data_IF_588656648828
#
_entry.id   IF_588656648828
#
_cell.length_a   1.000
_cell.length_b   1.000
_cell.length_c   1.000
_cell.angle_alpha   90.00
_cell.angle_beta   90.00
_cell.angle_gamma   90.00
#
_symmetry.space_group_name_H-M   'P 1'
#
loop_
_entity.id
_entity.type
_entity.pdbx_description
1 polymer ?
#
# COMPACT_ATOMS: atom_id res chain seq x y z
N UNK A 1 7.98 -5.62 -6.51
CA UNK A 1 6.35 -6.03 -7.22
C UNK A 1 6.11 -7.12 -7.71
N UNK A 2 5.18 -8.35 -6.98
CA UNK A 2 5.06 -9.67 -7.68
C UNK A 2 3.91 -9.41 -8.25
N UNK A 3 3.64 -9.70 -9.59
CA UNK A 3 2.32 -9.44 -10.66
C UNK A 3 1.97 -10.94 -11.09
N UNK A 4 1.12 -11.64 -11.08
CA UNK A 4 0.52 -11.97 -11.50
C UNK A 4 -1.06 -12.16 -12.64
N UNK A 5 -1.55 -12.48 -13.48
CA UNK A 5 -2.34 -12.20 -13.99
C UNK A 5 -3.87 -11.62 -13.34
N UNK A 6 -4.44 -12.29 -11.83
CA UNK A 6 -4.93 -12.18 -11.23
C UNK A 6 -4.53 -11.29 -10.18
N UNK A 7 -3.74 -11.12 -9.91
CA UNK A 7 -3.36 -10.03 -8.69
C UNK A 7 -1.70 -9.71 -8.75
N UNK A 8 -1.78 -8.22 -7.99
CA UNK A 8 -0.60 -7.38 -7.74
C UNK A 8 -0.22 -7.37 -6.62
N UNK A 9 0.77 -7.46 -5.91
CA UNK A 9 1.12 -7.52 -4.50
C UNK A 9 2.51 -6.56 -4.61
N UNK A 10 1.76 -5.73 -3.90
CA UNK A 10 2.88 -4.13 -3.46
C UNK A 10 3.63 -4.76 -2.35
N UNK A 11 5.00 -4.51 -1.72
CA UNK A 11 5.51 -4.49 -0.97
C UNK A 11 6.34 -3.26 -0.54
N UNK A 12 5.54 -2.08 0.74
CA UNK A 12 6.39 -1.07 1.05
C UNK A 12 7.22 -1.41 2.54
N UNK A 13 8.58 -1.21 2.35
CA UNK A 13 9.11 -0.72 3.66
C UNK A 13 8.93 -0.29 4.95
N UNK A 14 7.73 -0.27 5.65
CA UNK A 14 7.37 0.66 6.60
C UNK A 14 8.05 0.35 8.43
N UNK A 15 9.40 1.02 8.34
CA UNK A 15 9.42 0.92 9.67
C UNK A 15 8.84 1.74 10.97
N UNK A 16 8.67 1.48 11.84
CA UNK A 16 7.87 1.82 13.22
C UNK A 16 6.13 1.85 12.72
N UNK A 17 5.84 0.64 12.28
CA UNK A 17 3.96 0.45 11.53
C UNK A 17 3.35 0.12 13.08
N UNK A 18 4.17 -0.44 13.75
CA UNK A 18 3.60 -1.17 14.97
C UNK A 18 3.30 -0.84 15.51
N UNK A 19 2.97 0.83 15.91
CA UNK A 19 1.95 1.81 16.61
C UNK A 19 1.90 2.94 16.07
N UNK A 20 1.71 2.61 14.49
CA UNK A 20 1.35 3.60 13.76
C UNK A 20 -0.10 3.19 13.50
N UNK A 21 -0.78 4.45 12.91
CA UNK A 21 -2.14 4.00 12.33
C UNK A 21 -2.09 4.18 11.01
N UNK A 22 -2.45 3.15 10.07
CA UNK A 22 -2.14 3.10 8.42
C UNK A 22 -3.86 3.02 7.79
N UNK A 23 -3.48 4.46 6.90
CA UNK A 23 -4.85 4.49 5.81
C UNK A 23 -4.01 4.27 4.50
N UNK A 24 -5.04 3.54 3.84
CA UNK A 24 -4.57 3.54 2.64
C UNK A 24 -5.68 3.19 1.07
N UNK A 25 -5.03 4.63 0.44
CA UNK A 25 -6.31 4.69 -0.79
C UNK A 25 -5.13 4.59 -2.13
N UNK A 26 -6.21 4.22 -2.76
CA UNK A 26 -6.15 4.48 -4.51
C UNK A 26 -7.01 5.10 -5.30
N UNK A 27 -6.16 6.15 -5.96
CA UNK A 27 -6.67 7.44 -6.58
C UNK A 27 -5.96 7.30 -8.28
N UNK A 28 -7.17 6.08 -8.94
CA UNK A 28 -6.77 5.71 -10.22
C UNK A 28 -5.77 5.11 -10.44
N UNK A 29 -4.56 5.52 -10.36
CA UNK A 29 -2.91 4.50 -10.99
C UNK A 29 -2.08 5.29 -9.45
N UNK A 30 -2.82 5.51 -8.36
CA UNK A 30 -1.90 5.87 -7.65
C UNK A 30 -2.16 5.48 -6.08
N UNK A 31 -1.25 4.89 -5.67
CA UNK A 31 -1.41 4.88 -4.18
C UNK A 31 -0.69 5.51 -3.10
N UNK A 32 -1.71 6.11 -1.87
CA UNK A 32 -1.53 6.59 -1.12
C UNK A 32 -1.70 6.07 -0.11
N UNK A 33 -0.33 6.04 0.60
CA UNK A 33 -0.29 5.41 1.76
C UNK A 33 0.22 6.81 3.22
N UNK A 34 -0.94 6.66 4.22
CA UNK A 34 -0.84 7.59 5.18
C UNK A 34 -0.24 7.24 6.95
N UNK A 35 0.91 7.08 7.01
CA UNK A 35 1.04 6.60 8.14
C UNK A 35 1.30 8.28 9.49
N UNK A 36 0.49 7.96 10.55
CA UNK A 36 0.37 8.27 11.41
C UNK A 36 0.53 7.99 12.77
N UNK A 37 1.66 8.27 13.55
CA UNK A 37 2.11 7.57 14.69
C UNK A 37 1.78 9.11 15.69
N UNK A 38 2.53 9.31 17.03
CA UNK A 38 2.54 9.73 17.96
C UNK A 38 3.60 11.42 17.55
N UNK A 39 4.52 10.60 16.96
CA UNK A 39 5.76 12.06 16.42
C UNK A 39 5.14 12.90 15.18
N UNK A 40 4.34 12.30 13.93
CA UNK A 40 3.92 13.55 13.34
C UNK A 40 3.09 12.27 12.43
N UNK A 41 2.46 12.76 11.03
CA UNK A 41 2.19 12.04 10.57
C UNK A 41 3.11 12.28 9.00
N UNK A 42 3.09 10.86 8.46
CA UNK A 42 3.96 10.69 7.16
C UNK A 42 2.78 10.09 5.97
N UNK A 43 2.89 10.69 5.00
CA UNK A 43 2.42 10.38 3.95
C UNK A 43 3.16 10.01 2.61
N UNK A 44 3.27 9.00 2.14
CA UNK A 44 3.81 8.58 1.11
C UNK A 44 2.96 8.32 -0.29
N UNK A 45 2.91 8.80 -1.52
CA UNK A 45 2.45 8.36 -3.21
C UNK A 45 3.36 7.80 -3.79
N UNK A 46 2.75 6.81 -4.37
CA UNK A 46 3.64 6.17 -5.12
C UNK A 46 2.72 5.62 -6.66
N UNK A 47 2.74 5.86 -8.14
CA UNK A 47 3.08 5.72 -8.59
C UNK A 47 2.46 4.46 -8.95
N UNK A 48 1.45 3.28 -9.40
CA UNK A 48 1.09 1.98 -9.82
C UNK A 48 1.26 1.79 -11.44
N UNK A 49 1.99 0.25 -11.40
CA UNK A 49 1.98 0.09 -12.90
C UNK A 49 0.48 0.27 -13.53
N UNK A 50 0.26 0.49 -14.99
CA UNK A 50 -0.68 0.62 -16.00
C UNK A 50 -2.13 -0.86 -15.44
N UNK A 51 -1.20 -1.97 -15.60
CA UNK A 51 -1.94 -2.85 -15.17
C UNK A 51 -3.01 -2.98 -13.61
N UNK A 52 -2.34 -2.24 -12.76
CA UNK A 52 -2.71 -1.86 -11.54
C UNK A 52 -4.48 -1.18 -11.48
N UNK A 53 -3.99 -0.03 -12.58
CA UNK A 53 -4.90 0.84 -12.70
C UNK A 53 -6.61 0.65 -13.08
N UNK A 54 -6.87 -0.36 -13.22
CA UNK A 54 -8.57 -1.07 -12.96
C UNK A 54 -8.78 -2.19 -11.54
N UNK A 55 -7.41 -2.21 -10.98
CA UNK A 55 -7.59 -3.24 -9.60
C UNK A 55 -7.92 -2.72 -8.65
N UNK A 56 -8.62 -3.25 -7.55
CA UNK A 56 -9.13 -2.63 -6.55
C UNK A 56 -7.92 -2.83 -5.51
N UNK A 57 -7.62 -2.19 -4.45
CA UNK A 57 -7.17 -2.94 -3.10
C UNK A 57 -7.98 -3.90 -2.56
N UNK A 58 -8.07 -4.70 -2.08
CA UNK A 58 -8.14 -6.03 -1.73
C UNK A 58 -8.27 -6.47 -0.16
N UNK A 59 -6.53 -6.39 0.06
CA UNK A 59 -6.25 -6.71 1.23
C UNK A 59 -5.05 -5.96 1.39
N UNK A 60 -4.91 -5.20 2.80
CA UNK A 60 -3.49 -4.25 3.24
C UNK A 60 -3.19 -4.88 4.87
N UNK A 61 -2.22 -5.50 4.48
CA UNK A 61 -1.64 -6.05 6.11
C UNK A 61 -0.06 -5.57 6.28
N UNK A 62 0.26 -5.66 7.45
CA UNK A 62 1.85 -4.91 7.71
C UNK A 62 2.42 -6.02 8.36
N UNK A 63 3.07 -7.17 7.77
CA UNK A 63 4.38 -7.95 8.18
C UNK A 63 5.97 -7.87 8.26
N UNK A 64 6.55 -8.21 8.98
CA UNK A 64 7.84 -7.83 9.54
C UNK A 64 8.55 -6.65 8.85
N UNK A 65 7.83 -5.24 9.68
CA UNK A 65 7.92 -3.94 8.94
C UNK A 65 7.58 -4.08 7.73
N UNK A 66 6.85 -4.42 6.94
CA UNK A 66 6.48 -4.27 5.17
C UNK A 66 4.86 -4.28 5.33
N UNK A 67 4.60 -3.19 4.78
CA UNK A 67 3.19 -3.05 4.17
C UNK A 67 2.98 -4.01 3.01
N UNK A 68 2.39 -5.12 3.15
CA UNK A 68 1.61 -5.85 2.21
C UNK A 68 0.31 -5.30 1.44
N UNK A 69 0.14 -4.52 0.56
CA UNK A 69 -0.78 -3.99 -0.48
C UNK A 69 -1.26 -5.60 -1.49
N UNK A 70 -2.57 -5.77 -1.59
CA UNK A 70 -2.70 -6.86 -2.61
C UNK A 70 -4.36 -6.01 -3.57
N UNK A 71 -3.80 -6.56 -4.80
CA UNK A 71 -4.69 -5.05 -5.42
C UNK A 71 -5.10 -6.54 -6.35
N UNK A 72 -6.51 -6.63 -6.66
CA UNK A 72 -7.25 -7.14 -7.63
C UNK A 72 -8.16 -6.87 -8.68
N UNK A 73 -8.08 -7.23 -9.66
CA UNK A 73 -9.54 -6.70 -10.62
C UNK A 73 -11.08 -6.70 -10.14
#
# INVERSE_FOLDING_TARGET
IEENNEYITLRFKIPFANNASLDIQKKSDELMITLEHDRGILTNTITLPFAAVTMKIVSSEVVNDNLVVILKR
#
